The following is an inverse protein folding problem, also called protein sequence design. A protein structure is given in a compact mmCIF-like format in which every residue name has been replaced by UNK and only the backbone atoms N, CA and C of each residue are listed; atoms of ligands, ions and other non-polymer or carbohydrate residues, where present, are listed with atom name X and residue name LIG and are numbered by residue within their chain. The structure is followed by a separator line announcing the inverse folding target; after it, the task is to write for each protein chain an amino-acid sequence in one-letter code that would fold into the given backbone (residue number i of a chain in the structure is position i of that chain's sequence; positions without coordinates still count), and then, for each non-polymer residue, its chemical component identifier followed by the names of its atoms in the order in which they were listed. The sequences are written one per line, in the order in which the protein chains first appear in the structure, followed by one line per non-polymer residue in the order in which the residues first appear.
data_IF_744524955068
#
_entry.id   IF_744524955068
#
_cell.length_a   1.000
_cell.length_b   1.000
_cell.length_c   1.000
_cell.angle_alpha   90.00
_cell.angle_beta   90.00
_cell.angle_gamma   90.00
#
_symmetry.space_group_name_H-M   'P 1'
#
loop_
_entity.id
_entity.type
_entity.pdbx_description
1 polymer ?
#
# COMPACT_ATOMS: atom_id res chain seq x y z
N UNK A 1 -13.91 27.25 6.69
CA UNK A 1 -13.78 25.92 7.42
C UNK A 1 -12.92 26.88 8.54
N UNK A 2 -13.62 26.67 9.74
CA UNK A 2 -12.47 26.96 10.94
C UNK A 2 -11.65 25.87 11.56
N UNK A 3 -10.44 26.14 11.44
CA UNK A 3 -9.32 25.51 11.75
C UNK A 3 -9.47 25.09 13.23
N UNK A 4 -8.68 23.65 13.69
CA UNK A 4 -8.99 23.36 15.02
C UNK A 4 -7.77 24.05 15.33
N UNK A 5 -8.25 24.40 16.83
CA UNK A 5 -6.96 25.13 17.81
C UNK A 5 -5.61 24.42 18.11
N UNK A 6 -4.50 24.25 18.01
CA UNK A 6 -3.35 23.41 18.27
C UNK A 6 -3.32 22.82 19.80
N UNK A 7 -2.86 21.84 19.72
CA UNK A 7 -3.17 21.01 21.39
C UNK A 7 -1.73 20.58 21.70
N UNK A 8 -1.36 20.50 23.16
CA UNK A 8 0.16 20.17 23.32
C UNK A 8 0.79 19.06 22.67
N UNK A 9 1.68 18.74 22.47
CA UNK A 9 2.18 17.36 21.97
C UNK A 9 2.31 16.61 22.86
N UNK A 10 1.78 15.27 22.42
CA UNK A 10 1.64 14.14 23.29
C UNK A 10 2.86 13.19 23.70
N UNK A 11 4.26 13.94 23.55
CA UNK A 11 5.11 13.24 23.88
C UNK A 11 5.43 13.79 25.57
N UNK A 12 5.38 12.68 26.44
CA UNK A 12 6.34 13.44 27.73
C UNK A 12 7.04 14.23 27.63
N UNK A 13 6.60 15.25 28.82
CA UNK A 13 7.83 16.69 28.75
C UNK A 13 7.56 17.45 27.65
N UNK A 14 7.21 17.28 26.66
CA UNK A 14 7.15 18.15 25.47
C UNK A 14 5.81 19.21 25.64
N UNK A 15 6.57 20.67 25.76
CA UNK A 15 5.99 21.81 25.60
C UNK A 15 5.42 22.57 24.29
N UNK A 16 5.54 21.76 23.33
CA UNK A 16 5.66 22.09 21.97
C UNK A 16 3.89 22.20 21.29
N UNK A 17 3.44 23.32 20.60
CA UNK A 17 2.13 22.67 19.95
C UNK A 17 1.82 22.22 18.90
N UNK A 18 1.14 21.36 18.31
CA UNK A 18 0.58 21.10 17.19
C UNK A 18 -0.57 20.55 16.61
N UNK A 19 -0.91 20.27 15.52
CA UNK A 19 -1.86 20.19 15.31
C UNK A 19 -2.51 18.43 15.50
N UNK A 20 -1.49 17.99 15.03
CA UNK A 20 -1.43 16.49 15.18
C UNK A 20 -1.00 16.02 16.74
N UNK A 21 -1.09 14.20 16.65
CA UNK A 21 -0.35 14.16 17.88
C UNK A 21 0.96 14.01 18.82
N UNK A 22 1.39 14.50 17.71
CA UNK A 22 2.72 15.03 18.22
C UNK A 22 3.47 16.38 17.10
N UNK A 23 4.59 16.88 17.95
CA UNK A 23 5.32 18.25 17.10
C UNK A 23 5.91 17.50 16.20
N UNK A 24 6.61 18.09 15.46
CA UNK A 24 7.41 17.57 13.86
C UNK A 24 8.66 16.58 14.10
N UNK A 25 9.28 17.18 15.30
CA UNK A 25 10.47 16.59 15.75
C UNK A 25 10.28 14.87 16.79
N UNK A 26 8.92 15.04 17.37
CA UNK A 26 8.58 13.69 18.01
C UNK A 26 7.80 12.67 17.05
N UNK A 27 7.12 13.25 15.84
CA UNK A 27 6.44 12.38 15.10
C UNK A 27 7.28 11.88 14.19
N UNK A 28 8.82 12.73 13.89
CA UNK A 28 10.26 11.88 13.21
C UNK A 28 10.57 10.89 13.93
N UNK A 29 10.72 11.13 15.74
CA UNK A 29 11.10 9.96 16.10
C UNK A 29 10.61 8.47 16.66
N UNK A 30 9.27 8.59 16.51
CA UNK A 30 7.93 7.63 16.54
C UNK A 30 8.10 6.93 15.09
N UNK A 31 8.37 7.95 14.34
CA UNK A 31 8.19 6.92 12.81
C UNK A 31 9.52 6.26 12.99
N UNK A 32 10.66 6.74 13.41
CA UNK A 32 11.69 6.22 13.40
C UNK A 32 11.85 4.64 14.23
N UNK A 33 11.37 5.30 15.20
CA UNK A 33 11.08 4.02 16.31
C UNK A 33 10.20 2.89 15.77
N UNK A 34 9.00 3.34 15.16
CA UNK A 34 7.89 2.59 14.62
C UNK A 34 8.95 1.41 13.43
N UNK A 35 9.89 2.37 12.62
CA UNK A 35 10.50 1.63 11.34
C UNK A 35 11.32 0.37 11.88
N UNK A 36 12.10 0.49 12.96
CA UNK A 36 13.24 0.37 13.36
C UNK A 36 12.61 -1.34 13.94
N UNK A 37 11.33 -1.40 14.72
CA UNK A 37 11.17 -1.84 16.17
C UNK A 37 10.09 -2.49 16.04
N UNK A 38 9.11 -2.41 15.28
CA UNK A 38 7.53 -2.41 15.20
C UNK A 38 7.27 -2.92 13.83
N UNK A 39 7.87 -2.24 12.15
CA UNK A 39 7.14 -2.89 11.38
C UNK A 39 8.18 -4.15 10.68
N UNK A 40 7.48 -4.86 10.47
CA UNK A 40 7.85 -6.17 10.05
C UNK A 40 9.22 -5.76 8.91
N UNK A 41 10.05 -6.20 9.42
CA UNK A 41 11.23 -6.39 8.46
C UNK A 41 11.47 -6.72 6.84
N UNK A 42 10.38 -7.70 7.01
CA UNK A 42 10.13 -8.24 5.44
C UNK A 42 9.04 -7.14 4.70
N UNK A 43 8.49 -6.37 5.01
CA UNK A 43 7.47 -5.34 4.53
C UNK A 43 8.55 -4.89 3.55
N UNK A 44 9.51 -4.47 3.84
CA UNK A 44 10.27 -3.42 2.53
C UNK A 44 11.05 -4.74 1.69
N UNK A 45 11.53 -5.89 1.73
CA UNK A 45 11.74 -6.94 1.15
C UNK A 45 10.87 -7.37 0.12
N UNK A 46 9.33 -7.54 0.78
CA UNK A 46 8.18 -7.74 -0.64
C UNK A 46 7.88 -6.45 -1.42
N UNK A 47 7.79 -5.08 -0.88
CA UNK A 47 7.80 -4.54 -1.92
C UNK A 47 8.95 -3.21 -2.23
N UNK A 48 9.95 -4.03 -2.41
CA UNK A 48 11.26 -3.40 -2.83
C UNK A 48 11.18 -2.45 -4.15
N UNK A 49 12.52 -1.61 -4.73
CA UNK A 49 13.07 -1.44 -6.21
C UNK A 49 12.66 -1.99 -7.05
N UNK A 50 12.55 -3.61 -6.51
CA UNK A 50 12.55 -4.71 -7.56
C UNK A 50 10.89 -4.69 -8.35
N UNK A 51 10.17 -5.06 -7.35
CA UNK A 51 8.88 -4.75 -7.44
C UNK A 51 7.78 -3.69 -8.18
N UNK A 52 8.66 -2.44 -8.22
CA UNK A 52 8.23 -1.60 -8.82
C UNK A 52 8.56 -1.41 -9.99
N UNK A 53 9.82 -1.87 -10.40
CA UNK A 53 10.12 -2.33 -12.09
C UNK A 53 9.13 -3.47 -12.53
N UNK A 54 8.81 -4.11 -11.98
CA UNK A 54 8.60 -5.34 -12.12
C UNK A 54 6.41 -4.76 -12.72
N UNK A 55 6.25 -3.89 -11.48
CA UNK A 55 5.01 -3.70 -11.92
C UNK A 55 4.75 -2.59 -13.29
N UNK A 56 5.48 -1.43 -13.37
CA UNK A 56 5.83 -0.72 -14.42
C UNK A 56 5.26 -1.70 -15.40
N UNK A 57 6.60 -2.44 -15.94
CA UNK A 57 6.81 -3.35 -17.43
C UNK A 57 5.68 -4.49 -17.36
N UNK A 58 4.90 -4.55 -16.29
CA UNK A 58 3.60 -5.45 -16.77
C UNK A 58 2.34 -5.04 -16.99
N UNK A 59 2.46 -3.61 -15.92
CA UNK A 59 0.84 -2.48 -16.60
C UNK A 59 1.22 -1.96 -17.93
N UNK A 60 2.33 -1.97 -18.68
CA UNK A 60 2.66 -1.43 -19.71
C UNK A 60 2.23 -2.50 -20.77
N UNK A 61 2.97 -3.57 -20.34
CA UNK A 61 2.43 -5.07 -21.37
C UNK A 61 0.91 -5.10 -21.44
N UNK A 62 0.16 -4.90 -20.05
CA UNK A 62 -1.02 -5.59 -19.51
C UNK A 62 -1.90 -4.27 -19.70
N UNK A 63 -2.37 -3.37 -20.81
CA UNK A 63 -3.23 -2.18 -20.11
C UNK A 63 -4.75 -2.25 -19.87
N UNK A 64 -5.18 -3.35 -19.73
CA UNK A 64 -6.67 -4.10 -19.63
C UNK A 64 -7.08 -4.41 -18.50
N UNK A 65 -7.58 -4.29 -17.65
CA UNK A 65 -8.36 -5.16 -16.56
C UNK A 65 -8.74 -6.70 -17.43
N UNK A 66 -8.24 -7.64 -16.57
CA UNK A 66 -8.42 -8.66 -16.80
C UNK A 66 -9.40 -9.31 -16.59
N UNK A 67 -10.30 -9.12 -15.63
CA UNK A 67 -11.47 -9.00 -15.12
C UNK A 67 -12.52 -8.70 -16.20
N UNK A 68 -12.48 -6.94 -16.25
CA UNK A 68 -13.61 -6.44 -17.17
C UNK A 68 -13.62 -7.22 -18.16
N UNK A 69 -11.88 -7.39 -19.24
CA UNK A 69 -11.89 -7.99 -20.27
C UNK A 69 -12.83 -9.40 -20.57
N UNK A 70 -13.14 -9.94 -19.56
CA UNK A 70 -14.08 -11.52 -19.53
C UNK A 70 -15.35 -11.10 -19.56
N UNK A 71 -15.66 -10.02 -18.85
CA UNK A 71 -16.51 -9.02 -18.92
C UNK A 71 -17.13 -8.55 -20.08
N UNK A 72 -16.20 -8.58 -20.99
CA UNK A 72 -16.84 -8.14 -22.20
C UNK A 72 -16.67 -6.32 -22.35
N UNK A 73 -15.74 -5.73 -21.05
CA UNK A 73 -15.86 -4.45 -20.77
C UNK A 73 -14.36 -3.80 -21.21
N UNK A 74 -14.19 -3.01 -22.10
CA UNK A 74 -12.79 -2.23 -21.94
C UNK A 74 -12.43 -1.49 -20.71
N UNK A 75 -11.76 -1.89 -19.60
CA UNK A 75 -11.53 -0.62 -18.57
C UNK A 75 -9.71 -0.97 -18.48
N UNK A 76 -9.23 0.45 -18.12
CA UNK A 76 -7.67 0.29 -17.84
C UNK A 76 -7.29 -0.38 -16.70
N UNK A 77 -6.14 -1.14 -16.74
CA UNK A 77 -5.68 -1.58 -15.48
C UNK A 77 -4.78 -0.39 -14.94
N UNK A 78 -4.66 -0.37 -13.38
CA UNK A 78 -4.36 0.70 -12.48
C UNK A 78 -3.35 -0.39 -11.68
N UNK A 79 -3.70 -1.15 -11.16
CA UNK A 79 -3.38 -1.75 -10.09
C UNK A 79 -3.28 -3.70 -10.82
N UNK A 80 -1.84 -4.04 -9.86
CA UNK A 80 -1.35 -4.86 -10.15
C UNK A 80 -1.98 -6.29 -8.61
N UNK A 81 -2.16 -7.25 -9.06
CA UNK A 81 -2.71 -8.57 -7.99
C UNK A 81 -1.68 -9.46 -7.89
N UNK A 82 -1.79 -10.14 -7.14
CA UNK A 82 -0.84 -11.49 -7.05
C UNK A 82 -1.77 -12.49 -6.64
N UNK A 83 -1.54 -13.21 -7.57
CA UNK A 83 -2.95 -14.20 -7.46
C UNK A 83 -2.39 -15.09 -6.33
N UNK A 84 -1.69 -15.50 -6.03
CA UNK A 84 -0.83 -16.34 -5.01
C UNK A 84 -0.16 -14.92 -4.37
N UNK A 85 -0.47 -15.04 -2.88
CA UNK A 85 -0.14 -13.45 -2.02
C UNK A 85 1.48 -14.37 -1.73
N UNK A 86 2.08 -13.06 -1.58
CA UNK A 86 3.83 -12.95 -1.09
C UNK A 86 3.76 -13.76 0.34
N UNK A 87 2.77 -13.22 1.28
CA UNK A 87 2.86 -13.82 2.22
C UNK A 87 3.04 -16.04 2.32
N UNK A 88 2.08 -16.00 1.37
CA UNK A 88 1.71 -17.60 1.37
C UNK A 88 2.72 -18.06 0.33
N UNK A 89 3.34 -17.71 -0.12
CA UNK A 89 4.89 -18.81 -0.75
C UNK A 89 4.80 -18.28 -2.07
N UNK A 90 3.90 -16.98 -2.56
CA UNK A 90 3.76 -16.50 -3.60
C UNK A 90 4.83 -15.68 -4.45
N UNK A 91 5.32 -15.45 -5.88
CA UNK A 91 6.44 -14.78 -6.48
C UNK A 91 6.17 -13.13 -6.64
N UNK A 92 6.79 -12.43 -7.53
CA UNK A 92 6.98 -11.39 -8.46
C UNK A 92 6.82 -12.04 -9.90
N UNK A 93 6.70 -13.26 -10.48
CA UNK A 93 7.04 -13.82 -11.71
C UNK A 93 5.42 -13.31 -12.29
N UNK A 94 5.62 -12.97 -13.16
CA UNK A 94 4.19 -12.31 -14.50
C UNK A 94 3.67 -13.43 -14.39
N UNK A 95 3.48 -14.79 -14.42
CA UNK A 95 2.43 -15.84 -13.93
C UNK A 95 1.59 -15.87 -13.16
N UNK A 96 1.92 -14.85 -11.93
CA UNK A 96 1.62 -15.13 -10.60
C UNK A 96 0.49 -13.28 -10.77
N UNK A 97 0.87 -12.83 -11.30
CA UNK A 97 0.05 -11.29 -11.55
C UNK A 97 -0.72 -11.20 -12.05
N UNK A 98 -1.87 -10.37 -11.88
CA UNK A 98 -3.20 -10.42 -12.59
C UNK A 98 -3.21 -8.40 -12.78
N UNK A 99 -3.82 -8.11 -14.17
CA UNK A 99 -3.57 -6.71 -14.54
C UNK A 99 -5.04 -6.43 -14.33
N UNK A 100 -5.86 -5.32 -13.27
CA UNK A 100 -7.40 -5.18 -12.62
C UNK A 100 -7.03 -3.63 -12.21
N UNK A 101 -8.60 -3.38 -12.53
CA UNK A 101 -8.74 -2.04 -12.46
C UNK A 101 -9.06 -1.72 -10.90
N UNK A 102 -9.23 -0.69 -10.38
CA UNK A 102 -9.47 -0.26 -9.07
C UNK A 102 -10.59 -1.06 -8.53
N UNK A 103 -11.67 -1.10 -8.96
CA UNK A 103 -13.09 -1.74 -8.51
C UNK A 103 -13.23 -3.45 -8.83
N UNK A 104 -12.16 -3.68 -9.41
CA UNK A 104 -11.89 -4.93 -9.74
C UNK A 104 -11.16 -5.47 -8.71
N UNK A 105 -10.18 -5.02 -8.45
CA UNK A 105 -9.04 -5.48 -7.60
C UNK A 105 -9.75 -5.40 -5.86
N UNK A 106 -10.56 -3.91 -5.64
CA UNK A 106 -10.81 -4.25 -4.14
C UNK A 106 -12.09 -5.18 -3.99
N UNK A 107 -13.21 -5.69 -4.69
CA UNK A 107 -13.95 -6.78 -4.72
C UNK A 107 -13.18 -8.01 -4.07
N UNK A 108 -12.23 -8.04 -5.61
CA UNK A 108 -11.28 -9.65 -5.07
C UNK A 108 -10.57 -9.78 -3.80
N UNK A 109 -10.53 -8.43 -3.29
CA UNK A 109 -9.95 -8.33 -1.65
C UNK A 109 -10.47 -8.50 -0.49
N UNK A 110 -12.14 -8.01 -1.26
CA UNK A 110 -13.45 -8.22 -0.48
C UNK A 110 -14.14 -9.89 -0.36
N UNK A 111 -13.27 -10.39 -1.63
CA UNK A 111 -14.29 -11.71 -1.65
C UNK A 111 -13.16 -12.91 -0.59
N UNK A 112 -11.81 -12.66 -0.96
CA UNK A 112 -11.19 -13.23 -0.05
C UNK A 112 -10.51 -13.22 1.33
N UNK A 113 -11.29 -12.23 1.56
CA UNK A 113 -11.44 -11.44 2.65
C UNK A 113 -10.07 -10.93 3.62
N UNK A 114 -8.93 -10.56 2.19
CA UNK A 114 -7.87 -10.07 2.42
C UNK A 114 -7.26 -8.45 2.35
N UNK A 115 -7.94 -7.49 2.98
CA UNK A 115 -7.30 -6.41 3.32
C UNK A 115 -6.03 -5.77 3.78
N UNK A 116 -4.64 -6.71 2.81
CA UNK A 116 -3.81 -6.80 3.22
C UNK A 116 -2.53 -6.98 2.23
#
# INVERSE_FOLDING_TARGET
MPYKAKKPCAYPGCRNLTSERYCEEHAKAEAKRYNQYDRDPNSNKRYGRSWARIRTAFLSANPLCELCKKDGRLTPATLVHHKRKLTDGGTNDWSNLMPLCGECHSRLHAEQGDYF
#
